data_IF_356711310482
#
_entry.id   IF_356711310482
#
_cell.length_a   1.000
_cell.length_b   1.000
_cell.length_c   1.000
_cell.angle_alpha   90.00
_cell.angle_beta   90.00
_cell.angle_gamma   90.00
#
_symmetry.space_group_name_H-M   'P 1'
#
loop_
_entity.id
_entity.type
_entity.pdbx_description
1 polymer ?
#
# COMPACT_ATOMS: atom_id res chain seq x y z
N UNK A 1 18.22 13.35 64.29
CA UNK A 1 18.10 12.53 62.75
C UNK A 1 17.71 11.29 62.89
N UNK A 2 16.48 10.62 62.04
CA UNK A 2 16.18 8.94 61.90
C UNK A 2 16.30 8.16 61.10
N UNK A 3 17.56 7.65 61.28
CA UNK A 3 18.30 6.36 60.35
C UNK A 3 16.48 5.99 59.71
N UNK A 4 16.57 6.15 58.39
CA UNK A 4 15.49 5.03 57.81
C UNK A 4 16.07 3.55 57.95
N UNK A 5 15.17 2.42 58.09
CA UNK A 5 15.26 0.71 58.34
C UNK A 5 15.60 0.51 57.03
N UNK A 6 16.16 -0.51 57.51
CA UNK A 6 16.83 -1.31 56.37
C UNK A 6 15.94 -1.70 55.11
N UNK A 7 14.69 -2.11 55.81
CA UNK A 7 13.46 -2.28 54.85
C UNK A 7 13.09 -1.25 54.16
N UNK A 8 12.81 0.32 54.54
CA UNK A 8 12.79 0.91 54.05
C UNK A 8 13.65 1.57 52.92
N UNK A 9 15.03 1.41 52.87
CA UNK A 9 16.20 1.63 52.08
C UNK A 9 15.97 0.50 50.71
N UNK A 10 15.73 -0.96 51.31
CA UNK A 10 15.32 -1.94 49.86
C UNK A 10 14.53 -1.32 49.34
N UNK A 11 13.04 -1.15 50.01
CA UNK A 11 11.73 -0.60 49.15
C UNK A 11 12.21 0.84 48.29
N UNK A 12 12.81 1.83 48.80
CA UNK A 12 13.22 2.83 47.69
C UNK A 12 14.07 2.13 46.70
N UNK A 13 15.03 1.42 46.47
CA UNK A 13 15.57 0.87 45.79
C UNK A 13 14.94 0.27 45.03
N UNK A 14 13.93 -1.02 45.54
CA UNK A 14 13.18 -1.84 44.67
C UNK A 14 12.59 -0.93 43.82
N UNK A 15 11.86 0.07 44.14
CA UNK A 15 10.90 1.36 43.82
C UNK A 15 11.94 1.85 42.70
N UNK A 16 13.11 2.68 42.57
CA UNK A 16 13.69 3.18 42.10
C UNK A 16 13.99 2.61 40.52
N UNK A 17 14.44 1.02 40.89
CA UNK A 17 14.85 0.28 40.09
C UNK A 17 13.84 -0.20 39.03
N UNK A 18 12.83 -0.45 39.32
CA UNK A 18 11.43 -0.70 38.48
C UNK A 18 10.58 0.36 37.65
N UNK A 19 11.04 1.70 38.33
CA UNK A 19 10.73 3.33 37.69
C UNK A 19 11.83 3.13 36.69
N UNK A 20 13.44 2.71 36.96
CA UNK A 20 14.11 2.87 35.72
C UNK A 20 14.09 1.65 34.32
N UNK A 21 13.49 0.66 35.13
CA UNK A 21 13.45 -0.11 33.89
C UNK A 21 11.85 0.20 33.10
N UNK A 22 10.80 0.68 33.41
CA UNK A 22 9.43 0.93 33.11
C UNK A 22 10.13 2.53 31.96
N UNK A 23 10.68 3.55 32.35
CA UNK A 23 11.34 4.11 31.29
C UNK A 23 12.06 3.88 30.47
N UNK A 24 12.74 2.68 30.51
CA UNK A 24 13.67 2.58 29.58
C UNK A 24 13.03 1.38 28.84
N UNK A 25 12.40 0.79 29.50
CA UNK A 25 11.06 0.08 27.85
C UNK A 25 10.28 0.95 27.32
N UNK A 26 9.76 2.13 27.71
CA UNK A 26 9.07 3.31 27.36
C UNK A 26 10.00 3.97 25.99
N UNK A 27 10.84 3.99 26.25
CA UNK A 27 11.66 5.16 25.27
C UNK A 27 12.54 3.72 24.17
N UNK A 28 12.58 2.38 24.70
CA UNK A 28 12.39 1.29 23.26
C UNK A 28 11.53 1.41 22.68
N UNK A 29 10.45 1.42 22.98
CA UNK A 29 9.01 1.53 22.60
C UNK A 29 8.86 2.54 21.32
N UNK A 30 9.79 3.36 22.19
CA UNK A 30 9.44 4.93 21.43
C UNK A 30 9.70 4.91 20.44
N UNK A 31 11.40 4.25 20.50
CA UNK A 31 12.95 4.61 19.52
C UNK A 31 12.17 3.49 18.47
N UNK A 32 11.30 2.13 18.77
CA UNK A 32 11.07 1.48 17.61
C UNK A 32 9.86 2.09 16.78
N UNK A 33 8.70 2.82 17.58
CA UNK A 33 8.00 3.66 17.11
C UNK A 33 8.56 4.21 15.94
N UNK A 34 9.52 5.08 15.91
CA UNK A 34 10.13 6.28 15.73
C UNK A 34 10.82 5.57 14.37
N UNK A 35 11.68 4.81 14.76
CA UNK A 35 12.21 3.84 13.86
C UNK A 35 11.45 3.85 12.26
N UNK A 36 10.62 2.99 12.85
CA UNK A 36 9.62 2.05 12.00
C UNK A 36 8.65 3.83 11.53
N UNK A 37 8.18 4.96 11.86
CA UNK A 37 7.69 5.62 11.13
C UNK A 37 8.50 6.45 9.98
N UNK A 38 10.14 6.59 10.33
CA UNK A 38 11.10 7.06 9.71
C UNK A 38 11.45 6.34 8.57
N UNK A 39 11.36 4.68 8.38
CA UNK A 39 11.55 4.12 7.52
C UNK A 39 10.95 3.99 6.10
N UNK A 40 12.13 4.52 5.18
CA UNK A 40 11.08 4.54 3.81
C UNK A 40 10.09 2.80 3.48
N UNK A 41 8.97 3.18 2.69
CA UNK A 41 7.94 1.97 2.77
C UNK A 41 8.91 1.41 1.64
N UNK A 42 8.77 -0.18 1.80
CA UNK A 42 9.38 -1.34 0.91
C UNK A 42 9.22 -0.89 -0.50
N UNK A 43 9.99 -1.00 -1.26
CA UNK A 43 9.84 -1.86 -2.37
C UNK A 43 8.91 -2.59 -3.15
N UNK A 44 7.63 -2.00 -3.88
CA UNK A 44 7.07 -3.13 -4.75
C UNK A 44 7.60 -3.98 -5.62
N UNK A 45 8.22 -5.05 -5.04
CA UNK A 45 8.93 -6.40 -6.55
C UNK A 45 8.02 -7.25 -6.74
N UNK A 46 6.89 -7.00 -6.37
CA UNK A 46 6.49 -8.39 -6.25
C UNK A 46 4.56 -7.93 -6.55
N UNK A 47 4.02 -8.83 -6.90
CA UNK A 47 2.26 -8.71 -7.55
C UNK A 47 1.66 -9.10 -5.85
N UNK A 48 2.46 -9.93 -5.34
CA UNK A 48 2.24 -10.17 -3.79
C UNK A 48 2.21 -8.83 -2.98
N UNK A 49 3.42 -8.16 -3.00
CA UNK A 49 3.58 -6.96 -2.44
C UNK A 49 2.76 -5.50 -2.75
N UNK A 50 2.39 -5.45 -3.45
CA UNK A 50 1.37 -4.38 -4.60
C UNK A 50 0.06 -5.03 -3.84
N UNK A 51 -0.23 -6.22 -3.51
CA UNK A 51 -1.69 -6.50 -3.06
C UNK A 51 -1.73 -5.90 -1.62
N UNK A 52 -0.74 -6.07 -0.79
CA UNK A 52 -0.28 -6.04 0.21
C UNK A 52 -0.96 -4.28 0.31
N UNK A 53 -0.75 -3.54 -0.57
CA UNK A 53 -1.10 -2.57 -0.65
C UNK A 53 -2.24 -1.94 -1.02
N UNK A 54 -2.84 -3.17 -2.12
CA UNK A 54 -4.47 -2.81 -2.20
C UNK A 54 -4.82 -3.18 -2.11
N UNK A 55 -5.16 -4.92 -1.41
CA UNK A 55 -5.85 -6.03 -1.48
C UNK A 55 -7.31 -5.50 -0.45
N UNK A 56 -7.33 -4.27 0.13
CA UNK A 56 -8.41 -3.98 1.60
C UNK A 56 -9.50 -4.03 0.18
N UNK A 57 -9.29 -3.38 -1.07
CA UNK A 57 -10.50 -3.47 -1.99
C UNK A 57 -11.17 -4.77 -2.19
N UNK A 58 -11.19 -5.82 -2.13
CA UNK A 58 -11.88 -7.03 -2.23
C UNK A 58 -12.76 -7.06 -1.08
N UNK A 59 -13.04 -6.24 -0.43
CA UNK A 59 -13.89 -6.30 0.88
C UNK A 59 -14.79 -5.12 -0.06
N UNK A 60 -15.09 -4.26 -0.97
CA UNK A 60 -15.81 -3.86 -1.32
C UNK A 60 -16.98 -4.33 -1.86
N UNK A 61 -18.07 -4.22 -1.76
CA UNK A 61 -19.36 -4.48 -2.96
C UNK A 61 -19.85 -3.82 -3.77
N UNK A 62 -18.92 -3.04 -4.19
CA UNK A 62 -19.01 -2.04 -5.40
C UNK A 62 -17.40 -2.69 -5.76
N UNK A 63 -17.31 -2.02 -7.27
CA UNK A 63 -16.03 -2.18 -7.98
C UNK A 63 -15.47 -0.93 -7.72
N UNK A 64 -14.14 -1.07 -7.22
CA UNK A 64 -13.15 -0.32 -7.20
C UNK A 64 -12.16 0.05 -8.42
N UNK A 65 -11.74 1.23 -8.89
CA UNK A 65 -10.59 1.20 -9.72
C UNK A 65 -9.59 2.02 -8.57
N UNK A 66 -8.49 1.83 -7.97
CA UNK A 66 -7.44 2.61 -7.78
C UNK A 66 -6.37 2.05 -8.23
N UNK A 67 -5.38 3.18 -8.43
CA UNK A 67 -3.78 3.37 -8.59
C UNK A 67 -2.91 3.79 -7.19
N UNK A 68 -2.10 3.00 -7.45
CA UNK A 68 -0.95 3.22 -6.55
C UNK A 68 0.32 3.59 -6.93
N UNK A 69 0.98 4.85 -7.22
CA UNK A 69 1.83 5.61 -7.83
C UNK A 69 3.37 5.41 -6.28
N UNK A 70 4.17 5.22 -7.23
CA UNK A 70 5.48 4.97 -6.81
C UNK A 70 6.48 5.72 -7.63
N UNK A 71 7.61 5.93 -6.45
CA UNK A 71 8.99 6.44 -6.46
C UNK A 71 9.86 5.97 -7.55
N UNK A 72 10.99 6.13 -7.96
CA UNK A 72 11.63 5.68 -9.08
C UNK A 72 12.78 4.30 -8.20
N UNK A 73 12.16 3.99 -7.40
CA UNK A 73 12.61 2.56 -6.42
C UNK A 73 11.33 1.64 -6.20
N UNK A 74 10.52 2.46 -6.53
CA UNK A 74 9.04 1.62 -6.68
C UNK A 74 8.55 1.49 -5.02
N UNK A 75 8.93 2.74 -4.55
CA UNK A 75 8.18 2.57 -3.42
C UNK A 75 7.14 3.52 -3.29
N UNK A 76 6.00 2.89 -2.65
CA UNK A 76 4.78 3.24 -2.81
C UNK A 76 4.98 4.92 -1.92
N UNK A 77 4.18 5.81 -3.27
CA UNK A 77 4.02 7.34 -2.63
C UNK A 77 2.91 7.67 -1.97
N UNK A 78 1.83 7.17 -2.86
CA UNK A 78 0.42 7.44 -2.18
C UNK A 78 -0.73 6.79 -3.64
N UNK A 79 -1.85 6.77 -2.88
CA UNK A 79 -2.98 5.65 -3.63
C UNK A 79 -4.50 6.59 -3.64
N UNK A 80 -4.77 6.29 -5.24
CA UNK A 80 -5.81 6.95 -5.30
C UNK A 80 -6.77 5.99 -5.70
N UNK A 81 -8.35 6.57 -5.19
CA UNK A 81 -9.73 5.67 -5.80
C UNK A 81 -10.39 6.31 -7.01
N UNK A 82 -9.68 5.89 -8.32
CA UNK A 82 -9.99 6.63 -9.76
C UNK A 82 -11.34 6.49 -9.98
N UNK A 83 -11.96 5.43 -9.61
CA UNK A 83 -13.43 5.16 -9.69
C UNK A 83 -14.39 3.70 -8.97
N UNK A 84 -15.44 4.25 -8.31
CA UNK A 84 -16.53 3.60 -7.56
C UNK A 84 -17.88 2.97 -8.30
N UNK A 85 -18.22 1.87 -9.08
CA UNK A 85 -19.22 1.63 -9.66
C UNK A 85 -19.02 0.54 -10.54
N UNK A 86 -20.09 0.39 -11.14
CA UNK A 86 -19.88 -0.62 -12.02
C UNK A 86 -18.68 -0.33 -13.55
N UNK A 87 -17.69 -1.00 -13.58
CA UNK A 87 -16.64 -0.86 -14.50
C UNK A 87 -17.74 -1.49 -15.65
N UNK A 88 -17.78 0.08 -16.05
CA UNK A 88 -17.90 -0.36 -18.05
C UNK A 88 -16.55 0.52 -18.33
N UNK A 89 -16.41 -0.33 -19.22
CA UNK A 89 -14.72 0.27 -20.10
C UNK A 89 -14.98 2.08 -20.53
N UNK A 90 -15.70 2.44 -20.27
CA UNK A 90 -15.82 3.70 -20.51
C UNK A 90 -15.73 4.54 -18.83
N UNK A 91 -15.99 4.21 -17.71
CA UNK A 91 -15.84 4.61 -16.88
C UNK A 91 -13.74 5.12 -16.25
N UNK A 92 -12.97 4.07 -16.54
CA UNK A 92 -11.39 4.55 -16.01
C UNK A 92 -10.88 5.26 -17.33
N UNK A 93 -10.97 6.17 -17.53
CA UNK A 93 -10.44 7.25 -18.43
C UNK A 93 -8.63 7.69 -17.83
N UNK A 94 -7.57 7.00 -19.12
CA UNK A 94 -6.92 7.50 -18.92
C UNK A 94 -6.21 8.87 -17.86
N UNK A 95 -6.66 9.63 -18.07
CA UNK A 95 -6.62 11.04 -17.75
C UNK A 95 -7.09 10.83 -16.40
N UNK A 96 -7.45 10.39 -15.52
CA UNK A 96 -8.42 10.38 -14.39
C UNK A 96 -6.88 9.63 -13.53
N UNK A 97 -6.38 8.68 -14.43
CA UNK A 97 -5.21 7.64 -13.75
C UNK A 97 -4.16 8.50 -13.77
N UNK A 98 -3.70 9.10 -14.57
CA UNK A 98 -2.37 10.12 -14.69
C UNK A 98 -1.91 10.97 -14.18
N UNK A 99 -3.67 12.27 -14.02
CA UNK A 99 -3.41 13.35 -13.41
C UNK A 99 -3.11 13.51 -12.46
N UNK A 100 -2.77 12.71 -11.25
CA UNK A 100 -2.70 12.44 -9.69
C UNK A 100 -1.10 12.69 -10.28
N UNK A 101 -0.36 11.51 -10.62
CA UNK A 101 0.89 11.73 -11.24
C UNK A 101 1.76 12.81 -12.19
N UNK A 102 0.88 13.83 -12.59
CA UNK A 102 1.32 14.85 -13.19
C UNK A 102 1.35 15.76 -12.35
N UNK A 103 0.66 15.83 -11.45
CA UNK A 103 1.07 16.66 -10.28
C UNK A 103 1.59 16.39 -9.02
N UNK A 104 1.93 15.82 -8.92
CA UNK A 104 2.69 15.13 -7.64
C UNK A 104 3.87 13.65 -8.27
N UNK A 105 4.95 14.09 -8.17
CA UNK A 105 6.13 13.04 -8.59
C UNK A 105 5.67 11.73 -8.03
N UNK A 106 5.74 11.25 -9.12
CA UNK A 106 5.83 9.57 -9.23
C UNK A 106 6.56 9.12 -10.82
N UNK A 107 7.14 7.96 -10.87
CA UNK A 107 8.08 7.40 -11.50
C UNK A 107 7.33 5.95 -12.35
N UNK A 108 6.11 5.69 -11.74
CA UNK A 108 5.48 4.20 -11.93
C UNK A 108 4.06 4.24 -11.47
N UNK A 109 3.18 3.58 -12.12
CA UNK A 109 2.13 3.43 -10.74
C UNK A 109 1.79 2.08 -11.53
N UNK A 110 1.21 1.01 -10.46
CA UNK A 110 0.07 -0.37 -10.39
C UNK A 110 -1.57 0.16 -10.61
N UNK A 111 -2.25 -0.23 -11.00
CA UNK A 111 -3.40 -0.15 -10.68
C UNK A 111 -3.87 -1.53 -10.60
N UNK A 112 -5.06 -1.49 -9.74
CA UNK A 112 -5.91 -2.67 -8.90
C UNK A 112 -7.48 -2.68 -9.35
N UNK A 113 -8.29 -3.39 -8.97
CA UNK A 113 -9.91 -2.93 -9.00
C UNK A 113 -9.93 -4.81 -8.56
N UNK A 114 -11.40 -4.50 -7.50
CA UNK A 114 -11.85 -5.83 -7.08
C UNK A 114 -13.38 -6.17 -7.83
N UNK A 115 -13.13 -7.27 -7.88
CA UNK A 115 -14.49 -8.27 -8.53
C UNK A 115 -15.37 -8.37 -7.15
N UNK A 116 -16.92 -7.96 -7.19
CA UNK A 116 -17.42 -8.65 -6.30
C UNK A 116 -17.94 -9.78 -5.87
N UNK A 117 -18.25 -10.35 -7.16
CA UNK A 117 -18.17 -11.66 -8.00
C UNK A 117 -17.65 -12.48 -7.15
N UNK A 118 -16.86 -12.33 -6.65
CA UNK A 118 -15.59 -12.97 -5.60
C UNK A 118 -14.40 -13.90 -7.04
N UNK A 119 -14.43 -13.77 -8.43
CA UNK A 119 -13.95 -14.40 -9.33
C UNK A 119 -12.74 -13.41 -9.66
N UNK A 120 -11.65 -13.62 -9.78
CA UNK A 120 -10.28 -12.72 -10.38
C UNK A 120 -10.32 -12.69 -11.41
N UNK A 121 -10.69 -13.46 -12.45
CA UNK A 121 -10.47 -13.72 -13.46
C UNK A 121 -11.14 -12.23 -14.47
N UNK A 122 -10.24 -11.83 -15.21
CA UNK A 122 -9.87 -10.54 -15.88
C UNK A 122 -11.43 -10.59 -16.69
N UNK A 123 -11.89 -9.86 -17.35
CA UNK A 123 -13.18 -9.45 -18.27
C UNK A 123 -12.20 -8.84 -19.34
N UNK A 124 -13.11 -8.84 -20.51
CA UNK A 124 -12.90 -8.51 -22.16
C UNK A 124 -12.42 -7.14 -21.80
N UNK A 125 -12.98 -6.00 -21.15
CA UNK A 125 -13.02 -4.35 -20.62
C UNK A 125 -12.06 -4.59 -19.85
N UNK A 126 -11.60 -5.17 -19.15
CA UNK A 126 -10.31 -5.26 -17.91
C UNK A 126 -9.33 -5.33 -19.14
N UNK A 127 -9.10 -6.46 -19.89
CA UNK A 127 -7.95 -5.93 -20.74
C UNK A 127 -7.77 -4.94 -21.69
N UNK A 128 -8.62 -4.56 -22.12
CA UNK A 128 -9.00 -3.20 -23.47
C UNK A 128 -8.39 -2.11 -22.50
N UNK A 129 -9.19 -1.76 -20.93
CA UNK A 129 -8.30 -0.88 -20.14
C UNK A 129 -6.82 -1.05 -19.68
N UNK A 130 -7.13 -1.99 -19.59
CA UNK A 130 -5.37 -2.26 -19.42
C UNK A 130 -4.33 -1.69 -20.11
N UNK A 131 -4.64 -2.36 -21.65
CA UNK A 131 -3.99 -1.55 -22.73
C UNK A 131 -4.18 -0.74 -22.93
N UNK A 132 -5.07 0.08 -22.77
CA UNK A 132 -5.01 1.98 -23.15
C UNK A 132 -4.73 2.66 -21.73
N UNK A 133 -4.31 2.23 -20.70
CA UNK A 133 -3.61 2.19 -19.21
C UNK A 133 -1.91 2.50 -19.98
N UNK A 134 -1.54 1.41 -20.73
CA UNK A 134 0.17 0.77 -20.85
C UNK A 134 0.35 1.24 -22.35
N UNK A 135 -0.23 2.06 -22.81
CA UNK A 135 -0.27 2.52 -24.19
C UNK A 135 0.03 4.46 -24.03
N UNK A 136 -1.20 4.94 -22.93
CA UNK A 136 -0.65 6.13 -22.12
C UNK A 136 0.37 6.79 -21.33
N UNK A 137 0.64 5.54 -20.86
CA UNK A 137 1.81 5.08 -19.74
C UNK A 137 2.98 5.63 -20.49
N UNK A 138 3.44 4.63 -21.33
CA UNK A 138 4.59 4.92 -22.02
C UNK A 138 4.84 6.26 -22.63
N UNK A 139 3.40 6.45 -23.29
CA UNK A 139 3.89 8.31 -24.16
C UNK A 139 3.58 8.85 -22.90
N UNK A 140 3.12 9.04 -21.80
CA UNK A 140 3.56 10.36 -20.31
C UNK A 140 4.77 9.76 -19.88
N UNK A 141 5.63 8.48 -20.01
CA UNK A 141 7.35 8.35 -19.66
C UNK A 141 6.74 7.66 -18.02
N UNK A 142 5.39 7.47 -17.63
CA UNK A 142 4.55 7.17 -16.62
C UNK A 142 4.32 5.44 -16.35
N UNK A 143 5.26 4.41 -17.04
CA UNK A 143 4.86 3.04 -17.11
C UNK A 143 3.69 2.33 -15.70
N UNK A 144 3.02 1.55 -16.28
CA UNK A 144 2.31 0.59 -15.57
C UNK A 144 2.76 -1.00 -15.66
N UNK A 145 3.42 -0.48 -13.98
CA UNK A 145 3.81 -1.62 -13.60
C UNK A 145 3.17 -3.29 -13.54
N UNK A 146 1.97 -3.26 -13.44
CA UNK A 146 0.91 -4.42 -12.92
C UNK A 146 -0.72 -3.91 -12.96
N UNK A 147 -1.39 -4.29 -13.24
CA UNK A 147 -2.96 -4.76 -13.54
C UNK A 147 -3.35 -5.76 -12.61
N UNK A 148 -4.14 -5.44 -11.36
CA UNK A 148 -4.17 -6.50 -10.44
C UNK A 148 -5.54 -6.43 -10.28
N UNK A 149 -6.38 -7.88 -10.61
CA UNK A 149 -7.79 -7.65 -10.80
C UNK A 149 -7.97 -8.86 -8.93
N UNK A 150 -8.18 -8.20 -7.86
CA UNK A 150 -8.87 -8.60 -6.61
C UNK A 150 -9.90 -8.95 -6.53
N UNK A 151 -10.37 -10.27 -5.80
CA UNK A 151 -11.27 -11.17 -5.62
C UNK A 151 -11.33 -11.72 -4.36
N UNK A 152 -12.60 -12.06 -3.36
CA UNK A 152 -12.41 -12.87 -2.49
C UNK A 152 -11.98 -14.41 -2.61
N UNK A 153 -11.33 -14.55 -4.00
CA UNK A 153 -11.16 -16.08 -4.10
C UNK A 153 -9.63 -15.61 -4.44
N UNK A 154 -8.99 -15.07 -4.51
CA UNK A 154 -7.81 -14.43 -4.85
C UNK A 154 -7.54 -13.35 -5.66
N UNK A 155 -6.10 -13.50 -6.82
CA UNK A 155 -5.92 -11.90 -6.99
C UNK A 155 -5.50 -12.52 -9.01
N UNK A 156 -5.61 -11.62 -9.81
CA UNK A 156 -5.16 -12.07 -11.16
C UNK A 156 -4.11 -10.72 -10.92
N UNK A 157 -2.89 -11.24 -11.49
CA UNK A 157 -1.48 -10.12 -12.11
C UNK A 157 -1.84 -10.33 -13.66
N UNK A 158 -1.86 -9.00 -14.07
CA UNK A 158 -1.71 -8.81 -15.80
C UNK A 158 0.14 -9.36 -16.09
N UNK A 159 0.85 -8.75 -15.35
CA UNK A 159 2.00 -9.03 -15.40
C UNK A 159 2.57 -10.08 -15.14
N UNK A 160 2.63 -10.61 -14.46
CA UNK A 160 2.41 -12.56 -14.09
C UNK A 160 2.24 -12.90 -15.32
N UNK A 161 0.69 -12.71 -15.62
CA UNK A 161 0.27 -13.69 -16.85
C UNK A 161 0.85 -13.08 -18.61
N UNK A 162 2.19 -12.03 -18.38
CA UNK A 162 2.73 -11.74 -19.81
C UNK A 162 1.18 -10.83 -20.58
N UNK A 163 0.44 -10.22 -19.90
CA UNK A 163 -0.66 -9.46 -20.55
C UNK A 163 -0.61 -7.88 -20.06
N UNK A 164 0.63 -7.41 -19.86
CA UNK A 164 1.45 -5.97 -20.14
C UNK A 164 1.64 -5.84 -21.10
N UNK A 165 0.92 -5.49 -22.34
CA UNK A 165 1.54 -4.94 -23.26
C UNK A 165 2.33 -3.70 -22.86
N UNK A 166 3.73 -4.58 -23.24
CA UNK A 166 4.76 -2.96 -22.88
C UNK A 166 4.96 -2.13 -24.01
#
# INVERSE_FOLDING_TARGET
>A
MTHASEAELVSRVGDASAARAARLSAALELAELWSSADAPPEPIDSPRAALRELGDIARHRKEHFVALYLDACHRPLYRETVSVGTLTASLVHPREVFAPALERPAAALIVAHNHPSGDPTPSREDRETTRRLCEAGRILGLPVLDHLVVASRGFFSFRERGLLDA
#
